data_IF_677642491364
#
_entry.id   IF_677642491364
#
_cell.length_a   1.000
_cell.length_b   1.000
_cell.length_c   1.000
_cell.angle_alpha   90.00
_cell.angle_beta   90.00
_cell.angle_gamma   90.00
#
_symmetry.space_group_name_H-M   'P 1'
#
loop_
_entity.id
_entity.type
_entity.pdbx_description
1 polymer ?
#
# COMPACT_ATOMS: atom_id res chain seq x y z
N UNK A 1 6.96 2.63 12.54
CA UNK A 1 5.90 3.51 12.55
C UNK A 1 5.06 2.89 11.97
N UNK A 2 3.13 2.72 12.23
CA UNK A 2 2.08 2.00 12.00
C UNK A 2 1.04 3.00 11.33
N UNK A 3 1.86 3.61 10.45
CA UNK A 3 1.30 4.71 9.36
C UNK A 3 0.37 4.26 8.53
N UNK A 4 0.56 3.28 7.80
CA UNK A 4 -0.34 2.62 6.59
C UNK A 4 -1.92 2.66 6.32
N UNK A 5 -2.04 2.46 7.33
CA UNK A 5 -3.90 2.70 6.86
C UNK A 5 -4.13 4.17 7.82
N UNK A 6 -3.33 4.75 8.15
CA UNK A 6 -3.62 6.23 8.37
C UNK A 6 -3.35 6.77 7.04
N UNK A 7 -2.46 6.65 6.52
CA UNK A 7 -1.64 7.49 5.18
C UNK A 7 -2.25 6.80 4.22
N UNK A 8 -3.02 5.65 3.65
CA UNK A 8 -4.01 5.52 2.37
C UNK A 8 -5.52 5.62 2.69
N UNK A 9 -5.62 6.02 4.22
CA UNK A 9 -7.00 6.61 4.36
C UNK A 9 -7.04 8.00 4.13
N UNK A 10 -6.00 9.05 4.21
CA UNK A 10 -5.83 10.28 3.74
C UNK A 10 -5.70 10.38 1.85
N UNK A 11 -5.57 9.56 1.20
CA UNK A 11 -5.24 9.05 -0.39
C UNK A 11 -6.66 9.16 -0.72
N UNK A 12 -7.49 8.47 -0.10
CA UNK A 12 -8.81 7.79 -0.43
C UNK A 12 -9.66 8.91 -0.49
N UNK A 13 -9.31 9.50 0.64
CA UNK A 13 -10.35 10.94 1.12
C UNK A 13 -10.24 12.41 0.28
N UNK A 14 -9.31 11.95 -0.57
CA UNK A 14 -8.49 13.15 -1.33
C UNK A 14 -9.48 12.58 -3.01
N UNK A 15 -10.88 13.41 -3.08
CA UNK A 15 -11.38 13.17 -3.47
C UNK A 15 -10.90 12.99 -5.40
N UNK A 16 -10.53 14.08 -5.90
CA UNK A 16 -9.73 14.74 -7.14
C UNK A 16 -8.35 13.32 -7.20
N UNK A 17 -8.17 12.74 -6.37
CA UNK A 17 -7.17 11.63 -6.60
C UNK A 17 -7.39 9.95 -6.88
N UNK A 18 -8.92 9.80 -6.22
CA UNK A 18 -9.25 9.05 -6.63
C UNK A 18 -10.27 9.35 -7.55
N UNK A 19 -10.65 10.35 -7.89
CA UNK A 19 -11.55 10.44 -9.69
C UNK A 19 -10.68 10.42 -10.56
N UNK A 20 -9.51 10.86 -10.33
CA UNK A 20 -8.39 10.91 -11.53
C UNK A 20 -7.47 9.37 -12.00
N UNK A 21 -7.35 9.00 -10.64
CA UNK A 21 -6.44 7.56 -11.10
C UNK A 21 -7.21 6.02 -10.73
N UNK A 22 -8.60 6.37 -9.98
CA UNK A 22 -9.40 5.02 -9.77
C UNK A 22 -10.50 5.41 -11.22
N UNK A 23 -10.34 4.02 -11.99
CA UNK A 23 -11.38 3.98 -12.91
C UNK A 23 -13.12 3.20 -11.97
N UNK A 24 -14.07 3.58 -12.90
CA UNK A 24 -15.74 3.00 -12.09
C UNK A 24 -15.73 1.22 -11.80
N UNK A 25 -14.94 0.84 -12.33
CA UNK A 25 -14.34 -0.26 -12.36
C UNK A 25 -13.61 -1.00 -11.08
N UNK A 26 -12.77 -0.01 -10.82
CA UNK A 26 -11.80 -0.72 -10.00
C UNK A 26 -12.39 -0.96 -8.40
N UNK A 27 -12.08 -1.50 -7.69
CA UNK A 27 -12.17 -2.21 -6.74
C UNK A 27 -12.09 -0.64 -5.62
N UNK A 28 -11.30 0.11 -5.98
CA UNK A 28 -11.60 1.86 -4.88
C UNK A 28 -12.75 2.01 -4.84
N UNK A 29 -13.17 2.36 -6.23
CA UNK A 29 -14.16 3.15 -6.21
C UNK A 29 -15.34 1.74 -6.12
N UNK A 30 -15.83 0.86 -6.39
CA UNK A 30 -16.46 -0.38 -6.59
C UNK A 30 -17.05 -0.51 -4.88
N UNK A 31 -15.77 -0.67 -3.99
CA UNK A 31 -16.18 -0.61 -2.66
C UNK A 31 -15.86 0.21 -1.52
N UNK A 32 -15.38 1.02 -2.18
CA UNK A 32 -14.73 2.63 -1.59
C UNK A 32 -13.61 1.96 -0.53
N UNK A 33 -13.30 0.77 -0.79
CA UNK A 33 -11.62 0.17 0.10
C UNK A 33 -12.09 0.01 1.38
N UNK A 34 -13.06 0.11 1.69
CA UNK A 34 -13.57 -0.01 3.16
C UNK A 34 -12.58 -1.17 3.98
N UNK A 35 -13.27 -2.48 3.42
CA UNK A 35 -12.93 -3.52 3.67
C UNK A 35 -11.24 -4.15 3.77
N UNK A 36 -10.46 -3.93 2.68
CA UNK A 36 -9.20 -3.31 2.68
C UNK A 36 -8.35 -2.90 3.71
N UNK A 37 -9.29 -1.75 4.29
CA UNK A 37 -8.55 -0.67 5.35
C UNK A 37 -8.66 -1.40 6.34
N UNK A 38 -9.89 -2.09 6.47
CA UNK A 38 -10.01 -2.75 8.08
C UNK A 38 -9.32 -4.23 8.21
N UNK A 39 -8.71 -4.82 6.66
CA UNK A 39 -8.41 -6.10 7.26
C UNK A 39 -6.33 -5.41 7.38
N UNK A 40 -6.27 -4.42 6.82
CA UNK A 40 -4.73 -3.75 7.04
C UNK A 40 -4.57 -3.09 8.43
N UNK A 41 -5.86 -2.39 9.21
CA UNK A 41 -5.64 -2.25 10.38
C UNK A 41 -5.63 -3.26 11.31
N UNK A 42 -5.56 -4.89 10.91
CA UNK A 42 -5.40 -6.22 11.99
C UNK A 42 -3.53 -5.40 12.06
N UNK A 43 -3.15 -5.62 10.77
CA UNK A 43 -1.70 -5.45 10.48
C UNK A 43 -0.51 -3.81 11.59
N UNK A 44 -1.63 -3.51 12.06
CA UNK A 44 -1.36 -1.77 12.74
C UNK A 44 -1.25 -3.14 14.42
N UNK A 45 -1.57 -3.91 14.61
CA UNK A 45 -1.00 -4.64 15.71
C UNK A 45 0.36 -5.10 15.33
N UNK A 46 0.96 -5.38 14.64
CA UNK A 46 2.53 -6.35 14.44
C UNK A 46 3.41 -5.36 14.66
N UNK A 47 4.57 -5.86 14.90
CA UNK A 47 5.72 -4.99 15.17
C UNK A 47 6.17 -5.75 13.84
N UNK A 48 6.52 -4.06 12.13
CA UNK A 48 7.20 -4.83 11.62
C UNK A 48 8.61 -4.34 11.30
N UNK A 49 9.07 -5.49 12.41
CA UNK A 49 11.05 -5.17 11.45
C UNK A 49 11.58 -5.43 10.25
N UNK A 50 10.86 -4.74 9.47
CA UNK A 50 11.81 -4.82 8.08
C UNK A 50 13.17 -4.53 7.45
N UNK A 51 14.09 -5.15 7.31
CA UNK A 51 15.16 -4.59 7.16
C UNK A 51 15.19 -3.94 6.65
N UNK A 52 15.32 -2.71 6.51
CA UNK A 52 15.57 -1.71 5.31
C UNK A 52 15.99 -1.94 3.79
N UNK A 53 17.01 -3.10 4.05
CA UNK A 53 17.82 -3.31 2.60
C UNK A 53 16.93 -4.53 2.02
N UNK A 54 16.03 -4.85 2.58
CA UNK A 54 15.25 -6.16 2.06
C UNK A 54 14.89 -6.52 0.42
N UNK A 55 14.45 -5.27 -0.02
CA UNK A 55 13.75 -4.78 -1.44
C UNK A 55 15.32 -4.68 -2.38
N UNK A 56 15.56 -3.76 -1.72
CA UNK A 56 17.11 -2.90 -2.27
C UNK A 56 18.05 -4.17 -2.56
N UNK A 57 18.14 -5.15 -1.85
CA UNK A 57 19.03 -6.47 -2.01
C UNK A 57 18.40 -7.18 -2.85
N UNK A 58 17.41 -7.79 -2.76
CA UNK A 58 16.39 -8.46 -4.15
C UNK A 58 16.70 -7.57 -5.24
N UNK A 59 16.82 -6.20 -5.25
CA UNK A 59 16.64 -5.48 -6.72
C UNK A 59 17.96 -5.83 -7.11
N UNK A 60 18.89 -5.67 -6.12
CA UNK A 60 20.33 -5.96 -6.62
C UNK A 60 20.93 -7.05 -7.10
N UNK A 61 20.59 -7.70 -6.30
CA UNK A 61 20.34 -9.30 -6.72
C UNK A 61 20.45 -9.96 -8.02
N UNK A 62 18.86 -9.51 -8.61
CA UNK A 62 18.02 -9.47 -9.55
C UNK A 62 18.73 -8.97 -11.07
N UNK A 63 19.58 -7.48 -10.49
CA UNK A 63 20.50 -6.85 -12.11
C UNK A 63 21.96 -7.88 -12.03
N UNK A 64 22.61 -8.40 -10.55
CA UNK A 64 23.74 -9.27 -10.93
C UNK A 64 23.63 -10.82 -11.70
N UNK A 65 21.85 -11.13 -11.75
CA UNK A 65 21.74 -12.46 -12.55
C UNK A 65 21.56 -12.07 -14.50
N UNK A 66 21.57 -10.57 -14.36
CA UNK A 66 21.45 -10.69 -15.78
C UNK A 66 22.76 -10.05 -16.29
N UNK A 67 23.61 -9.78 -15.98
CA UNK A 67 25.40 -9.77 -16.51
C UNK A 67 26.10 -10.52 -16.84
#
# INVERSE_FOLDING_TARGET
>A
EKKLVSFLRTILKTVPLVENYYQSWSYTKATGFHDALHSLDRLTSIDFHLPINVSVRRFMNNRDLIE
#
